data_IF_087118173694
#
_entry.id   IF_087118173694
#
_cell.length_a   1.000
_cell.length_b   1.000
_cell.length_c   1.000
_cell.angle_alpha   90.00
_cell.angle_beta   90.00
_cell.angle_gamma   90.00
#
_symmetry.space_group_name_H-M   'P 1'
#
loop_
_entity.id
_entity.type
_entity.pdbx_description
1 polymer ?
#
# COMPACT_ATOMS: atom_id res chain seq x y z
N UNK A 1 6.19 7.23 -17.57
CA UNK A 1 6.10 6.59 -16.46
C UNK A 1 5.66 7.97 -15.66
N UNK A 2 5.11 7.78 -14.90
CA UNK A 2 4.44 8.72 -14.04
C UNK A 2 5.99 8.53 -12.51
N UNK A 3 6.70 9.66 -12.58
CA UNK A 3 7.37 9.53 -11.36
C UNK A 3 6.42 9.53 -10.03
N UNK A 4 6.72 9.09 -9.15
CA UNK A 4 6.36 8.96 -7.69
C UNK A 4 7.45 9.22 -6.96
N UNK A 5 7.86 10.35 -6.14
CA UNK A 5 8.66 10.60 -5.27
C UNK A 5 7.80 10.42 -3.86
N UNK A 6 8.59 8.63 -4.01
CA UNK A 6 8.34 7.65 -2.50
C UNK A 6 8.56 8.21 -1.12
N UNK A 7 9.54 9.21 -1.00
CA UNK A 7 9.75 9.77 -0.09
C UNK A 7 9.27 10.52 0.03
N UNK A 8 8.32 11.16 -0.07
CA UNK A 8 6.77 11.89 0.63
C UNK A 8 5.61 11.05 1.08
N UNK A 9 5.19 10.93 2.18
CA UNK A 9 3.70 10.42 2.31
C UNK A 9 3.00 10.31 0.73
N UNK A 10 2.65 11.56 0.42
CA UNK A 10 1.71 11.43 -0.77
C UNK A 10 2.21 10.48 -2.04
N UNK A 11 3.52 10.93 -2.17
CA UNK A 11 4.22 9.67 -3.04
C UNK A 11 4.20 8.60 -2.63
N UNK A 12 4.33 8.19 -1.85
CA UNK A 12 4.05 6.59 -1.44
C UNK A 12 3.04 6.12 -1.92
N UNK A 13 1.70 6.76 -0.76
CA UNK A 13 0.77 6.62 -0.88
C UNK A 13 -0.30 6.34 -2.85
N UNK A 14 0.63 7.41 -3.26
CA UNK A 14 0.40 7.43 -4.60
C UNK A 14 0.77 6.39 -5.20
N UNK A 15 2.08 6.03 -5.22
CA UNK A 15 2.68 4.90 -5.99
C UNK A 15 2.02 3.41 -5.32
N UNK A 16 1.70 3.38 -4.46
CA UNK A 16 1.21 1.69 -3.94
C UNK A 16 -0.68 2.04 -4.50
N UNK A 17 -1.33 2.91 -4.86
CA UNK A 17 -2.56 3.02 -5.98
C UNK A 17 -1.93 2.67 -7.24
N UNK A 18 -1.24 3.55 -7.70
CA UNK A 18 -0.69 2.90 -8.73
C UNK A 18 -0.85 1.39 -9.10
N UNK A 19 0.43 0.82 -8.12
CA UNK A 19 0.53 -1.06 -8.36
C UNK A 19 -0.79 -1.18 -8.00
N UNK A 20 -2.27 -0.92 -7.41
CA UNK A 20 -3.18 -1.95 -6.98
C UNK A 20 -4.34 -1.51 -8.67
N UNK A 21 -3.90 -0.49 -9.30
CA UNK A 21 -4.89 -0.29 -10.83
C UNK A 21 -4.43 -0.99 -11.55
N UNK A 22 -2.85 -1.05 -11.27
CA UNK A 22 -2.27 -1.84 -13.02
C UNK A 22 -1.57 -3.36 -12.75
N UNK A 23 -2.37 -3.31 -11.26
CA UNK A 23 -2.29 -5.35 -10.49
C UNK A 23 -1.04 -5.50 -10.72
N UNK A 24 0.10 -4.60 -10.58
CA UNK A 24 1.91 -4.66 -10.45
C UNK A 24 1.74 -5.30 -8.51
N UNK A 25 1.71 -6.56 -8.08
CA UNK A 25 1.88 -7.02 -7.05
C UNK A 25 3.05 -7.27 -6.48
N UNK A 26 4.36 -7.07 -7.03
CA UNK A 26 5.44 -7.19 -6.87
C UNK A 26 6.04 -5.28 -6.25
N UNK A 27 5.30 -4.58 -6.98
CA UNK A 27 5.53 -2.73 -6.82
C UNK A 27 4.82 -2.64 -5.70
N UNK A 28 3.50 -3.17 -5.35
CA UNK A 28 2.42 -3.09 -4.13
C UNK A 28 3.11 -3.53 -2.97
N UNK A 29 3.72 -5.12 -3.29
CA UNK A 29 4.62 -5.49 -1.91
C UNK A 29 5.98 -4.76 -1.54
N UNK A 30 6.51 -4.06 -2.67
CA UNK A 30 7.98 -2.72 -2.10
C UNK A 30 7.47 -1.79 -1.15
N UNK A 31 5.81 -1.30 -0.85
CA UNK A 31 5.32 -0.86 -0.03
C UNK A 31 5.78 -1.28 1.06
N UNK A 32 5.74 -2.25 1.50
CA UNK A 32 5.69 -2.90 2.81
C UNK A 32 6.85 -2.89 3.40
N UNK A 33 7.26 -2.82 5.19
CA UNK A 33 8.30 -2.98 5.69
C UNK A 33 8.52 -4.56 5.88
N UNK A 34 9.72 -5.04 5.80
CA UNK A 34 9.91 -6.03 5.95
C UNK A 34 8.97 -6.82 7.49
N UNK A 35 8.82 -6.76 8.52
CA UNK A 35 7.98 -6.74 9.88
C UNK A 35 6.33 -6.00 9.61
N UNK A 36 5.82 -5.58 8.62
CA UNK A 36 4.71 -4.99 8.35
C UNK A 36 3.54 -6.71 8.37
N UNK A 37 2.54 -5.51 8.99
CA UNK A 37 1.36 -6.36 9.61
C UNK A 37 -0.22 -5.91 8.32
N UNK A 38 0.07 -6.48 7.99
CA UNK A 38 -1.80 -6.08 6.76
C UNK A 38 -2.90 -6.89 7.54
N UNK A 39 -4.21 -6.11 8.04
CA UNK A 39 -4.77 -6.34 8.64
C UNK A 39 -5.94 -6.17 7.22
N UNK A 40 -6.64 -7.43 7.35
CA UNK A 40 -8.11 -7.83 6.16
C UNK A 40 -9.49 -7.05 7.11
N UNK A 41 -10.01 -7.02 5.99
CA UNK A 41 -11.73 -7.35 6.17
C UNK A 41 -11.75 -7.64 7.82
N UNK A 42 -11.56 -8.64 7.52
CA UNK A 42 -12.43 -10.23 8.76
C UNK A 42 -11.64 -9.66 10.00
N UNK A 43 -10.34 -8.76 10.36
CA UNK A 43 -8.95 -8.78 10.97
C UNK A 43 -8.35 -9.88 11.25
N UNK A 44 -8.21 -10.54 10.37
CA UNK A 44 -6.74 -11.04 10.13
C UNK A 44 -5.64 -10.58 9.75
N UNK A 45 -4.43 -10.75 10.79
CA UNK A 45 -3.48 -10.56 10.58
C UNK A 45 -2.57 -11.28 9.37
N UNK A 46 -1.79 -10.50 8.64
CA UNK A 46 -0.74 -11.13 7.86
C UNK A 46 0.67 -10.25 7.83
N UNK A 47 1.72 -11.13 8.48
CA UNK A 47 2.72 -10.63 9.01
C UNK A 47 4.01 -11.14 7.78
N UNK A 48 4.71 -10.31 8.05
CA UNK A 48 5.95 -10.07 6.92
C UNK A 48 4.98 -10.28 5.04
N UNK A 49 6.61 -9.78 4.18
CA UNK A 49 6.18 -9.56 2.86
C UNK A 49 5.13 -10.97 2.22
N UNK A 50 5.51 -12.44 2.57
CA UNK A 50 5.49 -13.63 2.08
C UNK A 50 4.03 -13.89 2.11
N UNK A 51 3.64 -13.24 3.56
CA UNK A 51 1.94 -13.41 3.85
C UNK A 51 1.15 -12.66 2.97
N UNK A 52 1.72 -11.45 3.19
CA UNK A 52 1.30 -10.10 2.91
C UNK A 52 1.03 -10.49 1.18
N UNK A 53 1.79 -10.82 0.20
CA UNK A 53 1.79 -11.26 -1.02
C UNK A 53 0.52 -12.02 -1.42
N UNK A 54 -0.31 -12.59 -0.51
CA UNK A 54 -1.15 -13.48 -0.42
C UNK A 54 -2.78 -12.25 -1.24
N UNK A 55 -2.12 -11.26 0.10
CA UNK A 55 -3.49 -10.14 -0.07
C UNK A 55 -3.24 -9.37 -1.04
N UNK A 56 -2.19 -8.64 -1.61
CA UNK A 56 -1.83 -7.92 -2.90
C UNK A 56 -2.13 -8.91 -4.11
N UNK A 57 -2.08 -10.47 -4.13
CA UNK A 57 -2.53 -11.00 -5.35
C UNK A 57 -3.61 -10.25 -5.48
N UNK A 58 -4.41 -10.75 -4.63
CA UNK A 58 -6.18 -10.54 -4.64
C UNK A 58 -6.32 -8.96 -4.73
N UNK A 59 -5.98 -8.03 -4.42
CA UNK A 59 -6.04 -7.07 -4.36
C UNK A 59 -5.79 -6.28 -6.19
N UNK A 60 -4.76 -6.89 -6.09
CA UNK A 60 -4.31 -6.14 -7.61
C UNK A 60 -4.94 -6.31 -8.58
N UNK A 61 -5.30 -8.14 -8.46
CA UNK A 61 -6.16 -8.58 -9.20
C UNK A 61 -7.70 -8.15 -9.77
N UNK A 62 -8.08 -6.83 -8.80
CA UNK A 62 -9.51 -6.26 -8.67
C UNK A 62 -8.67 -4.81 -10.31
N UNK A 63 -7.99 -4.47 -10.27
CA UNK A 63 -7.30 -3.56 -10.40
C UNK A 63 -8.18 -2.27 -10.25
N UNK A 64 -8.65 -2.08 -9.00
CA UNK A 64 -8.99 -1.01 -8.22
C UNK A 64 -8.40 0.58 -8.77
N UNK A 65 -9.26 1.33 -9.28
CA UNK A 65 -8.78 2.33 -9.33
C UNK A 65 -9.12 3.01 -8.38
N UNK A 66 -8.90 3.27 -6.99
CA UNK A 66 -8.99 3.75 -5.94
C UNK A 66 -8.82 5.44 -6.11
N UNK A 67 -10.12 6.10 -5.97
CA UNK A 67 -9.98 7.42 -5.89
C UNK A 67 -10.20 7.59 -4.56
N UNK A 68 -9.19 8.35 -4.03
CA UNK A 68 -9.37 9.01 -2.37
C UNK A 68 -9.55 10.81 -2.69
N UNK A 69 -10.39 11.05 -1.32
CA UNK A 69 -10.55 12.61 -1.27
C UNK A 69 -9.03 12.64 -0.77
N UNK A 70 -8.66 14.31 -0.59
CA UNK A 70 -7.49 14.34 0.40
C UNK A 70 -7.29 14.00 2.22
N UNK A 71 -6.47 13.14 2.04
CA UNK A 71 -6.14 12.60 3.38
C UNK A 71 -5.77 13.56 4.44
N UNK A 72 -6.42 13.17 5.96
CA UNK A 72 -5.96 13.44 6.76
C UNK A 72 -4.64 12.73 7.50
N UNK A 73 -3.36 13.33 7.30
CA UNK A 73 -2.48 13.02 7.85
C UNK A 73 -2.19 12.87 8.95
N UNK A 74 -1.44 12.63 10.24
CA UNK A 74 -1.08 12.74 11.45
C UNK A 74 0.19 12.34 11.47
N UNK A 75 1.34 13.01 11.43
CA UNK A 75 2.86 12.79 11.60
C UNK A 75 2.94 12.38 13.23
N UNK A 76 3.22 11.71 14.05
CA UNK A 76 4.24 11.06 15.22
C UNK A 76 6.09 10.61 15.09
N UNK A 77 6.35 11.44 15.24
CA UNK A 77 8.07 11.73 15.23
C UNK A 77 8.39 11.26 13.46
N UNK A 78 8.74 10.30 13.34
CA UNK A 78 8.92 9.93 12.18
C UNK A 78 8.17 8.38 11.50
N UNK A 79 6.94 8.97 11.97
CA UNK A 79 5.51 8.05 11.69
C UNK A 79 4.47 8.46 10.89
N UNK A 80 4.14 8.46 9.63
CA UNK A 80 3.01 9.08 9.40
C UNK A 80 1.49 7.88 9.34
N UNK A 81 0.73 8.59 9.90
CA UNK A 81 -0.42 7.97 9.17
C UNK A 81 -1.95 8.73 8.89
N UNK A 82 -2.64 7.47 8.10
CA UNK A 82 -3.51 8.42 7.29
C UNK A 82 -5.21 7.91 7.49
#
# INVERSE_FOLDING_TARGET
MQEFNRKTEIGAVAYFRYCIRNGDVKGALSCFHPEAVYIDRDGREWRGPEQIERAMNEICRLKLDIQGETPHITVVNDLAMW
#
